data_IF_037905359741
#
_entry.id   IF_037905359741
#
_cell.length_a   1.000
_cell.length_b   1.000
_cell.length_c   1.000
_cell.angle_alpha   90.00
_cell.angle_beta   90.00
_cell.angle_gamma   90.00
#
_symmetry.space_group_name_H-M   'P 1'
#
loop_
_entity.id
_entity.type
_entity.pdbx_description
1 polymer ?
#
# COMPACT_ATOMS: atom_id res chain seq x y z
N UNK A 1 -21.31 13.47 6.53
CA UNK A 1 -21.59 12.17 7.35
C UNK A 1 -20.67 11.03 6.27
N UNK A 2 -19.19 10.82 7.16
CA UNK A 2 -18.66 9.41 6.16
C UNK A 2 -19.44 8.73 6.70
N UNK A 3 -20.18 7.56 5.94
CA UNK A 3 -20.90 6.68 5.99
C UNK A 3 -19.07 5.87 6.21
N UNK A 4 -19.05 4.66 7.56
CA UNK A 4 -18.29 3.75 7.10
C UNK A 4 -17.70 2.64 6.65
N UNK A 5 -16.69 2.49 5.24
CA UNK A 5 -17.12 1.31 4.13
C UNK A 5 -17.55 0.79 5.15
N UNK A 6 -18.17 -0.47 4.19
CA UNK A 6 -17.94 -2.24 4.91
C UNK A 6 -17.06 -2.62 4.40
N UNK A 7 -16.43 -3.52 5.87
CA UNK A 7 -15.41 -4.05 5.52
C UNK A 7 -15.32 -4.84 4.53
N UNK A 8 -15.86 -5.43 3.43
CA UNK A 8 -15.71 -6.27 2.38
C UNK A 8 -15.30 -4.99 1.20
N UNK A 9 -15.87 -4.51 0.97
CA UNK A 9 -15.54 -2.68 0.06
C UNK A 9 -14.03 -2.19 0.62
N UNK A 10 -13.64 -2.00 1.77
CA UNK A 10 -12.46 -1.82 2.41
C UNK A 10 -11.33 -2.27 1.96
N UNK A 11 -11.44 -3.82 1.73
CA UNK A 11 -10.33 -4.65 1.84
C UNK A 11 -10.16 -4.90 0.43
N UNK A 12 -10.98 -4.78 -0.51
CA UNK A 12 -11.26 -4.66 -1.74
C UNK A 12 -10.51 -3.24 -2.05
N UNK A 13 -10.61 -2.17 -1.42
CA UNK A 13 -9.73 -1.32 -1.76
C UNK A 13 -8.47 -1.11 -1.44
N UNK A 14 -7.60 -1.30 -0.29
CA UNK A 14 -6.83 -1.83 0.07
C UNK A 14 -6.08 -3.00 -1.03
N UNK A 15 -6.58 -3.92 -1.69
CA UNK A 15 -5.70 -5.00 -3.23
C UNK A 15 -5.53 -4.17 -3.63
N UNK A 16 -6.69 -3.04 -4.49
CA UNK A 16 -6.43 -2.64 -5.55
C UNK A 16 -5.61 -1.20 -5.11
N UNK A 17 -5.28 -0.65 -4.12
CA UNK A 17 -3.95 0.37 -3.77
C UNK A 17 -2.63 -0.40 -3.68
N UNK A 18 -2.71 -1.59 -2.83
CA UNK A 18 -1.14 -2.46 -2.98
C UNK A 18 -1.06 -2.70 -4.48
N UNK A 19 -2.30 -3.02 -5.45
CA UNK A 19 -1.56 -3.17 -6.54
C UNK A 19 -1.23 -2.10 -7.31
N UNK A 20 -2.04 -1.02 -7.27
CA UNK A 20 -1.52 0.50 -7.94
C UNK A 20 -0.19 0.80 -7.50
N UNK A 21 0.37 0.33 -6.36
CA UNK A 21 1.65 0.94 -5.40
C UNK A 21 2.65 -0.30 -6.16
N UNK A 22 2.67 -1.74 -6.39
CA UNK A 22 3.02 -2.63 -6.82
C UNK A 22 3.56 -1.84 -8.84
N UNK A 23 2.62 -1.59 -9.30
CA UNK A 23 2.49 -1.19 -10.77
C UNK A 23 3.15 -0.04 -10.40
N UNK A 24 3.14 0.74 -10.09
CA UNK A 24 3.90 2.04 -9.82
C UNK A 24 5.44 2.15 -9.59
N UNK A 25 6.33 1.42 -8.66
CA UNK A 25 7.48 0.55 -8.16
C UNK A 25 8.00 0.23 -9.66
N UNK A 26 6.87 -0.88 -10.30
CA UNK A 26 7.74 -1.95 -11.22
C UNK A 26 7.72 -0.78 -12.70
N UNK A 27 6.86 0.14 -12.89
CA UNK A 27 6.98 1.34 -13.68
C UNK A 27 8.33 2.31 -13.68
N UNK A 28 8.53 3.04 -12.34
CA UNK A 28 9.17 3.93 -11.70
C UNK A 28 10.22 3.36 -11.29
N UNK A 29 11.55 2.29 -12.38
CA UNK A 29 12.44 2.12 -11.48
C UNK A 29 13.77 2.78 -12.23
N UNK A 30 14.95 3.10 -11.88
CA UNK A 30 15.96 3.67 -11.81
C UNK A 30 16.46 3.10 -13.34
N UNK A 31 17.17 4.15 -14.30
CA UNK A 31 18.11 3.67 -15.21
C UNK A 31 19.24 3.88 -14.93
N UNK A 32 20.36 3.66 -15.81
CA UNK A 32 21.97 3.74 -16.16
C UNK A 32 22.13 5.34 -15.62
N UNK A 33 21.44 6.10 -15.97
CA UNK A 33 21.89 7.75 -15.64
C UNK A 33 21.51 7.80 -13.88
N UNK A 34 20.70 7.37 -13.10
CA UNK A 34 20.43 7.21 -12.06
C UNK A 34 19.14 8.28 -11.84
N UNK A 35 18.73 8.33 -13.11
CA UNK A 35 17.10 9.06 -13.21
C UNK A 35 16.07 7.79 -12.80
N UNK A 36 14.90 8.30 -12.88
CA UNK A 36 13.78 7.74 -13.03
C UNK A 36 13.45 7.35 -14.90
N UNK A 37 13.56 5.63 -15.30
CA UNK A 37 12.98 5.66 -16.84
C UNK A 37 12.11 6.06 -17.19
N UNK A 38 10.70 6.13 -16.28
CA UNK A 38 9.10 6.23 -17.16
C UNK A 38 8.94 7.79 -16.78
N UNK A 39 9.50 8.65 -15.57
CA UNK A 39 9.83 10.23 -16.03
C UNK A 39 11.13 11.29 -16.06
N UNK A 40 12.06 10.53 -16.08
CA UNK A 40 13.39 11.09 -16.38
C UNK A 40 13.35 11.97 -15.11
N UNK A 41 12.84 12.30 -13.93
CA UNK A 41 13.26 12.90 -12.80
C UNK A 41 14.07 11.93 -11.89
N UNK A 42 15.22 12.67 -11.03
CA UNK A 42 15.69 12.24 -10.19
C UNK A 42 15.48 10.81 -9.57
N UNK A 43 16.21 9.63 -9.45
CA UNK A 43 15.56 8.49 -7.91
C UNK A 43 15.70 8.71 -7.21
N UNK A 44 14.77 8.08 -6.36
CA UNK A 44 13.41 7.57 -6.43
C UNK A 44 12.54 9.24 -6.75
N UNK A 45 11.78 9.14 -7.93
CA UNK A 45 10.64 10.07 -8.18
C UNK A 45 9.55 9.92 -7.29
N UNK A 46 8.87 10.69 -7.37
CA UNK A 46 7.44 10.73 -6.49
C UNK A 46 6.52 9.78 -6.34
N UNK A 47 6.51 9.43 -7.94
CA UNK A 47 5.79 8.18 -8.03
C UNK A 47 5.72 7.18 -7.67
N UNK A 48 7.66 6.31 -7.35
CA UNK A 48 7.79 5.52 -7.23
C UNK A 48 7.81 5.56 -5.43
N UNK A 49 8.35 6.73 -4.61
CA UNK A 49 7.95 7.01 -3.09
C UNK A 49 6.38 6.91 -2.99
N UNK A 50 5.35 7.28 -3.81
CA UNK A 50 4.40 6.72 -3.77
C UNK A 50 3.77 5.49 -3.43
N UNK A 51 4.10 4.89 -4.70
CA UNK A 51 3.89 3.23 -4.47
C UNK A 51 4.37 2.64 -3.48
N UNK A 52 5.56 2.58 -3.11
CA UNK A 52 5.96 2.66 -1.56
C UNK A 52 5.36 2.45 -0.65
N UNK A 53 5.00 3.70 -0.78
CA UNK A 53 3.84 4.00 0.83
C UNK A 53 2.44 3.38 0.64
N UNK A 54 1.80 3.15 -0.76
CA UNK A 54 0.72 2.24 -0.50
C UNK A 54 1.08 0.66 -0.45
N UNK A 55 2.08 0.11 -0.73
CA UNK A 55 2.32 -1.00 -0.53
C UNK A 55 2.05 -1.48 1.22
N UNK A 56 3.37 -0.42 1.53
CA UNK A 56 3.47 -0.47 2.89
C UNK A 56 2.48 -0.62 3.84
N UNK A 57 1.33 0.40 3.17
CA UNK A 57 -0.17 0.78 4.13
C UNK A 57 -0.94 -0.36 4.03
N UNK A 58 -1.27 -0.64 2.79
CA UNK A 58 -2.13 -1.84 2.47
C UNK A 58 -2.06 -3.28 1.89
N UNK A 59 -0.80 -3.72 1.99
CA UNK A 59 -0.14 -4.70 1.07
C UNK A 59 -0.74 -6.02 2.56
N UNK A 60 -0.81 -5.60 3.70
CA UNK A 60 -1.02 -6.45 5.20
C UNK A 60 -2.32 -6.26 5.91
N UNK A 61 -3.43 -5.86 5.41
CA UNK A 61 -5.03 -5.53 5.24
C UNK A 61 -5.38 -6.39 4.75
N UNK A 62 -5.21 -8.18 4.92
CA UNK A 62 -5.77 -9.41 4.45
C UNK A 62 -6.75 -9.64 5.06
N UNK A 63 -7.59 -9.19 5.61
CA UNK A 63 -8.64 -9.23 6.53
C UNK A 63 -8.40 -10.38 8.17
N UNK A 64 -6.84 -11.20 7.85
CA UNK A 64 -6.34 -11.30 9.51
C UNK A 64 -6.08 -10.27 10.52
N UNK A 65 -6.75 -10.54 11.85
CA UNK A 65 -6.41 -9.84 13.04
C UNK A 65 -4.70 -9.61 13.22
N UNK A 66 -3.95 -8.87 13.54
CA UNK A 66 -3.22 -8.93 13.47
C UNK A 66 -2.80 -9.80 15.01
N UNK A 67 -1.76 -10.60 14.69
CA UNK A 67 -1.49 -11.33 15.68
C UNK A 67 -1.27 -10.19 17.42
N UNK A 68 -0.50 -9.42 17.29
CA UNK A 68 -0.39 -8.48 18.32
C UNK A 68 -2.09 -8.01 18.75
N UNK A 69 -2.88 -7.92 18.17
CA UNK A 69 -4.40 -7.80 18.92
C UNK A 69 -5.32 -8.87 19.47
N UNK A 70 -4.68 -9.78 19.54
CA UNK A 70 -5.14 -11.18 20.17
C UNK A 70 -5.91 -11.55 21.29
N UNK A 71 -4.12 -10.47 21.95
CA UNK A 71 -4.42 -10.67 23.19
C UNK A 71 -5.60 -9.76 24.52
N UNK A 72 -5.56 -8.78 23.60
CA UNK A 72 -6.45 -8.20 23.96
C UNK A 72 -8.02 -7.73 23.96
N UNK A 73 -8.39 -8.56 23.02
CA UNK A 73 -9.90 -9.00 22.72
C UNK A 73 -10.32 -10.25 23.72
N UNK A 74 -9.69 -11.39 24.40
CA UNK A 74 -9.72 -11.87 25.25
C UNK A 74 -9.85 -11.31 26.47
N UNK A 75 -10.32 -10.50 26.99
CA UNK A 75 -9.91 -10.18 28.10
C UNK A 75 -11.43 -9.13 28.14
N UNK A 76 -12.15 -8.85 27.32
CA UNK A 76 -13.48 -8.28 26.98
C UNK A 76 -14.78 -9.07 27.04
N UNK A 77 -14.38 -10.22 27.96
CA UNK A 77 -15.50 -11.60 27.92
C UNK A 77 -15.53 -11.57 29.32
#
# INVERSE_FOLDING_TARGET
>A
MDMPMAEPEFLRYADAQAAYGRHLLAEHQRDGTGCCRSCGRAHPCEQRAHGGRLVVHYADWDGGEPALVRPYLRTAG
#
